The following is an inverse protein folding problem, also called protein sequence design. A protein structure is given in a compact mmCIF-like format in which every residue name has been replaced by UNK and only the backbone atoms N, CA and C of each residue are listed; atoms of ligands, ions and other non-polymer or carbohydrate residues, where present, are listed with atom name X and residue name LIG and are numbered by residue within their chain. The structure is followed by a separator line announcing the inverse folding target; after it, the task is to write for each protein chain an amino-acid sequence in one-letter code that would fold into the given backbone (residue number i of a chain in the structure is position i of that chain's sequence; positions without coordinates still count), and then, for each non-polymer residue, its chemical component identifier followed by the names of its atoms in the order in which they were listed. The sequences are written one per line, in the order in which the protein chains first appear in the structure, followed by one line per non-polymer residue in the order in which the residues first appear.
data_IF_652317430696
#
_entry.id   IF_652317430696
#
_cell.length_a   1.000
_cell.length_b   1.000
_cell.length_c   1.000
_cell.angle_alpha   90.00
_cell.angle_beta   90.00
_cell.angle_gamma   90.00
#
_symmetry.space_group_name_H-M   'P 1'
#
loop_
_entity.id
_entity.type
_entity.pdbx_description
1 polymer ?
#
# COMPACT_ATOMS: atom_id res chain seq x y z
N UNK A 1 9.02 30.76 -7.31
CA UNK A 1 9.47 29.78 -6.57
C UNK A 1 8.70 28.44 -6.82
N UNK A 2 9.43 27.67 -7.66
CA UNK A 2 8.94 26.10 -7.92
C UNK A 2 8.43 25.55 -6.87
N UNK A 3 7.92 25.06 -6.39
CA UNK A 3 7.15 24.34 -4.60
C UNK A 3 7.56 22.74 -5.37
N UNK A 4 8.31 22.16 -5.26
CA UNK A 4 8.71 20.60 -5.37
C UNK A 4 7.20 19.99 -4.98
N UNK A 5 7.11 19.01 -6.01
CA UNK A 5 5.54 18.36 -5.89
C UNK A 5 5.27 17.21 -4.52
N UNK A 6 4.88 17.19 -3.67
CA UNK A 6 5.09 16.65 -2.57
C UNK A 6 5.27 14.86 -3.02
N UNK A 7 5.96 14.38 -2.14
CA UNK A 7 5.81 13.04 -1.76
C UNK A 7 4.76 12.18 -1.27
N UNK A 8 4.17 11.13 -2.09
CA UNK A 8 2.76 10.90 -1.76
C UNK A 8 3.09 9.17 -1.81
N UNK A 9 1.89 8.73 -0.52
CA UNK A 9 2.55 7.10 -0.31
C UNK A 9 0.49 6.84 -0.25
N UNK A 10 0.81 5.21 -0.37
CA UNK A 10 -0.66 4.91 -1.03
C UNK A 10 -0.42 3.63 -0.36
N UNK A 11 -1.67 3.65 1.12
CA UNK A 11 -1.51 2.64 1.86
C UNK A 11 -2.64 1.41 1.22
N UNK A 12 -2.62 0.23 0.81
CA UNK A 12 -3.32 -0.43 0.56
C UNK A 12 -3.54 -1.46 1.75
N UNK A 13 -5.29 -1.92 2.00
CA UNK A 13 -5.88 -2.43 3.14
C UNK A 13 -6.30 -4.12 2.01
N UNK A 14 -5.60 -5.13 2.26
CA UNK A 14 -6.70 -6.29 1.88
C UNK A 14 -6.68 -7.36 2.75
N UNK A 15 -7.76 -8.82 2.54
CA UNK A 15 -7.89 -9.66 2.87
C UNK A 15 -7.33 -10.83 2.57
N UNK A 16 -6.52 -10.57 1.04
CA UNK A 16 -5.84 -11.35 0.16
C UNK A 16 -6.98 -12.41 -0.70
N UNK A 17 -8.24 -11.86 -0.74
CA UNK A 17 -9.25 -12.74 -1.49
C UNK A 17 -9.16 -12.49 -2.54
N UNK A 18 -8.93 -11.40 -2.91
CA UNK A 18 -9.28 -10.94 -4.17
C UNK A 18 -7.99 -9.74 -5.04
N UNK A 19 -6.86 -11.27 -5.26
CA UNK A 19 -5.63 -11.07 -6.37
C UNK A 19 -5.44 -10.25 -7.20
N UNK A 20 -6.74 -10.14 -8.30
CA UNK A 20 -6.90 -9.92 -9.25
C UNK A 20 -6.67 -8.29 -9.52
N UNK A 21 -7.51 -8.05 -8.79
CA UNK A 21 -8.26 -6.19 -7.77
C UNK A 21 -6.96 -5.85 -7.69
N UNK A 22 -6.35 -6.35 -6.68
CA UNK A 22 -5.56 -6.11 -5.96
C UNK A 22 -4.18 -5.27 -7.09
N UNK A 23 -4.14 -6.65 -7.81
CA UNK A 23 -2.81 -6.59 -9.10
C UNK A 23 -3.09 -4.97 -9.82
N UNK A 24 -4.49 -4.92 -10.44
CA UNK A 24 -5.06 -4.00 -11.06
C UNK A 24 -4.59 -2.82 -10.27
N UNK A 25 -5.24 -2.76 -8.97
CA UNK A 25 -5.04 -1.52 -8.20
C UNK A 25 -3.59 -0.86 -8.47
N UNK A 26 -2.94 -2.14 -8.10
CA UNK A 26 -1.34 -1.59 -8.00
C UNK A 26 -0.87 -1.07 -9.64
N UNK A 27 -1.69 -1.74 -10.47
CA UNK A 27 -0.99 -0.97 -11.76
C UNK A 27 -1.53 0.27 -12.04
N UNK A 28 -2.60 1.02 -11.62
CA UNK A 28 -3.24 2.27 -11.71
C UNK A 28 -2.61 2.72 -10.91
N UNK A 29 -1.97 2.54 -10.08
CA UNK A 29 -0.83 3.56 -8.38
C UNK A 29 0.05 3.51 -9.78
N UNK A 30 0.49 2.61 -10.13
CA UNK A 30 2.00 2.90 -11.00
C UNK A 30 1.82 4.04 -12.08
N UNK A 31 0.60 4.21 -12.77
CA UNK A 31 0.61 4.75 -13.87
C UNK A 31 0.12 6.17 -13.43
N UNK A 32 -0.01 7.01 -12.55
CA UNK A 32 0.03 8.40 -12.52
C UNK A 32 1.12 9.19 -12.59
N UNK A 33 1.00 9.56 -13.23
CA UNK A 33 1.70 10.82 -13.37
C UNK A 33 2.32 12.15 -12.29
N UNK A 34 3.80 12.33 -12.90
CA UNK A 34 4.35 12.49 -11.65
C UNK A 34 5.57 12.05 -10.96
N UNK A 35 5.87 12.18 -9.97
CA UNK A 35 6.66 11.45 -8.58
C UNK A 35 6.30 10.23 -8.74
N UNK A 36 6.69 8.74 -8.35
CA UNK A 36 6.38 7.94 -8.36
C UNK A 36 6.05 8.06 -6.64
N UNK A 37 4.21 7.38 -6.83
CA UNK A 37 3.81 7.01 -5.59
C UNK A 37 4.54 5.42 -4.88
N UNK A 38 4.91 5.95 -3.41
CA UNK A 38 5.54 4.34 -2.36
C UNK A 38 4.22 3.77 -2.35
N UNK A 39 4.01 2.55 -2.64
CA UNK A 39 3.02 1.62 -1.75
C UNK A 39 3.24 0.73 -0.87
N UNK A 40 2.44 0.70 0.48
CA UNK A 40 2.84 -0.43 0.85
C UNK A 40 1.22 -1.08 1.15
N UNK A 41 1.33 -2.42 1.08
CA UNK A 41 0.51 -3.55 1.09
C UNK A 41 -0.06 -4.45 2.46
N UNK A 42 -0.86 -3.69 2.95
CA UNK A 42 -1.18 -4.83 4.45
C UNK A 42 -2.12 -5.70 4.15
N UNK A 43 -1.73 -7.15 4.38
CA UNK A 43 -2.41 -8.14 4.35
C UNK A 43 -3.05 -8.12 6.06
N UNK A 44 -4.46 -8.12 5.75
CA UNK A 44 -5.10 -7.48 7.37
C UNK A 44 -5.70 -8.80 7.76
N UNK A 45 -5.45 -9.45 8.30
CA UNK A 45 -5.84 -11.04 8.72
C UNK A 45 -5.59 -11.89 7.92
N UNK A 46 -4.43 -11.43 7.10
CA UNK A 46 -4.50 -12.38 5.56
C UNK A 46 -3.28 -12.88 5.48
N UNK A 47 -2.44 -13.49 4.73
CA UNK A 47 -1.00 -13.37 4.24
C UNK A 47 -1.78 -12.29 2.46
N UNK A 48 -0.32 -11.81 2.16
CA UNK A 48 -0.60 -10.72 1.10
C UNK A 48 -0.33 -11.29 -0.07
N UNK A 49 -1.04 -11.59 -1.27
CA UNK A 49 -0.90 -11.88 -2.55
C UNK A 49 0.63 -11.31 -2.73
N UNK A 50 1.03 -12.40 -4.38
CA UNK A 50 2.28 -11.92 -5.08
C UNK A 50 1.84 -10.29 -5.40
N UNK A 51 2.83 -9.41 -5.27
CA UNK A 51 2.93 -7.89 -5.81
C UNK A 51 3.99 -7.94 -6.49
N UNK A 52 4.15 -6.59 -7.07
CA UNK A 52 5.15 -6.08 -8.38
C UNK A 52 6.45 -5.74 -6.96
N UNK A 53 7.33 -5.72 -7.63
CA UNK A 53 9.10 -5.46 -6.66
C UNK A 53 8.76 -4.26 -6.44
N UNK A 54 9.62 -4.02 -5.79
CA UNK A 54 9.41 -2.26 -4.93
C UNK A 54 8.08 -2.30 -4.23
N UNK A 55 7.40 -2.68 -4.06
CA UNK A 55 5.98 -2.41 -3.39
C UNK A 55 6.29 -3.23 -1.69
N UNK A 56 6.32 -2.29 -0.64
CA UNK A 56 6.21 -3.00 0.60
C UNK A 56 4.90 -3.68 1.55
N UNK A 57 5.37 -4.94 2.38
CA UNK A 57 4.07 -5.65 2.26
C UNK A 57 4.59 -5.76 3.62
N UNK A 58 2.86 -6.00 4.48
CA UNK A 58 3.04 -5.73 6.04
C UNK A 58 1.48 -7.11 6.03
N UNK A 59 1.81 -8.44 6.82
CA UNK A 59 1.10 -9.08 7.12
C UNK A 59 0.62 -9.15 8.80
N UNK A 60 -0.71 -8.56 8.63
CA UNK A 60 -1.41 -9.33 10.15
C UNK A 60 -2.08 -10.15 10.50
N UNK A 61 -1.84 -10.89 11.61
CA UNK A 61 -2.12 -12.27 11.95
C UNK A 61 -3.50 -12.08 11.99
N UNK A 62 -4.03 -10.70 12.16
CA UNK A 62 -5.80 -10.59 12.34
C UNK A 62 -6.29 -9.58 11.96
N UNK A 63 -7.77 -9.33 11.79
CA UNK A 63 -8.43 -8.09 11.36
C UNK A 63 -8.36 -6.90 12.04
N UNK A 64 -7.37 -5.80 12.01
CA UNK A 64 -7.65 -4.87 12.77
C UNK A 64 -8.84 -3.59 12.68
N UNK A 65 -9.71 -4.01 11.55
CA UNK A 65 -10.51 -3.20 10.60
C UNK A 65 -9.56 -2.50 9.98
N UNK A 66 -10.41 -1.43 9.10
CA UNK A 66 -10.08 -0.25 8.43
C UNK A 66 -8.91 0.95 8.97
N UNK A 67 -9.35 1.34 10.38
CA UNK A 67 -8.13 2.44 10.91
C UNK A 67 -6.98 1.75 11.15
N UNK A 68 -7.09 -0.07 11.48
CA UNK A 68 -6.14 -0.40 12.41
C UNK A 68 -4.72 -0.79 11.49
N UNK A 69 -5.48 -1.30 10.21
CA UNK A 69 -4.66 -1.71 9.31
C UNK A 69 -3.95 -0.47 8.21
N UNK A 70 -5.09 0.75 8.02
CA UNK A 70 -4.18 2.06 7.84
C UNK A 70 -3.27 2.21 8.59
N UNK A 71 -3.30 2.19 9.79
CA UNK A 71 -2.01 2.97 10.78
C UNK A 71 -1.21 1.97 10.55
N UNK A 72 -1.03 0.72 10.78
CA UNK A 72 0.06 -0.47 10.24
C UNK A 72 1.05 0.20 9.30
N UNK A 73 0.13 0.64 7.69
CA UNK A 73 0.33 1.13 6.64
C UNK A 73 1.22 2.41 6.64
N UNK A 74 0.87 3.11 7.37
CA UNK A 74 1.35 4.24 7.72
C UNK A 74 2.95 3.84 8.43
N UNK A 75 2.56 3.71 9.45
CA UNK A 75 3.99 3.14 10.39
C UNK A 75 5.14 2.64 9.30
N UNK A 76 4.78 1.52 8.11
CA UNK A 76 5.81 1.22 7.24
C UNK A 76 6.91 2.14 6.54
N UNK A 77 5.91 3.59 6.25
CA UNK A 77 6.92 4.46 5.70
C UNK A 77 7.73 5.16 6.29
N UNK A 78 8.27 4.69 7.61
CA UNK A 78 9.30 5.36 8.34
C UNK A 78 9.14 6.81 8.60
N UNK A 79 9.78 7.20 9.78
CA UNK A 79 9.39 8.83 9.94
C UNK A 79 9.44 9.57 8.78
N UNK A 80 8.69 10.46 8.54
CA UNK A 80 8.47 11.99 7.90
C UNK A 80 9.60 12.66 7.46
#
# INVERSE_FOLDING_TARGET
MSQSAPTVGAVIITMGNRPEELRLLLDSVAKQEGEPVQVVVVGNGSPVPEVPEGVRTVELPENLGIPGGRNVGIEAFGPA
#
